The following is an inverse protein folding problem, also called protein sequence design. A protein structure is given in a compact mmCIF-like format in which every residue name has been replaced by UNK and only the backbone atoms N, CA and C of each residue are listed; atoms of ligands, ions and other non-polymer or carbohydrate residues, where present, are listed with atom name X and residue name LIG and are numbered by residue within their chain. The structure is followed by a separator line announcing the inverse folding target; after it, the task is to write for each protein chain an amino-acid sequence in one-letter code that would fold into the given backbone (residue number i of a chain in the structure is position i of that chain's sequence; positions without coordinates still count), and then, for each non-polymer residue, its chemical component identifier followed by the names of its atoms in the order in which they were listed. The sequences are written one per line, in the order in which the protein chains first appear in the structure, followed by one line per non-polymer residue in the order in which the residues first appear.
data_IF_948502506690
#
_entry.id   IF_948502506690
#
_cell.length_a   1.000
_cell.length_b   1.000
_cell.length_c   1.000
_cell.angle_alpha   90.00
_cell.angle_beta   90.00
_cell.angle_gamma   90.00
#
_symmetry.space_group_name_H-M   'P 1'
#
loop_
_entity.id
_entity.type
_entity.pdbx_description
1 polymer ?
#
# COMPACT_ATOMS: atom_id res chain seq x y z
N UNK A 1 28.46 -52.27 5.22
CA UNK A 1 27.96 -52.09 4.14
C UNK A 1 27.41 -51.02 4.77
N UNK A 2 27.28 -49.31 4.22
CA UNK A 2 27.34 -48.58 4.67
C UNK A 2 26.29 -47.97 3.47
N UNK A 3 24.89 -47.79 3.70
CA UNK A 3 23.98 -46.77 3.20
C UNK A 3 24.16 -45.47 3.10
N UNK A 4 24.54 -44.81 1.58
CA UNK A 4 24.57 -43.33 1.31
C UNK A 4 23.40 -42.92 1.59
N UNK A 5 23.54 -41.81 2.70
CA UNK A 5 22.22 -40.72 2.49
C UNK A 5 22.34 -40.05 1.30
N UNK A 6 20.94 -40.13 1.11
CA UNK A 6 20.62 -39.19 -0.25
C UNK A 6 20.67 -38.08 0.73
N UNK A 7 21.99 -37.03 -0.39
CA UNK A 7 22.16 -35.71 -0.08
C UNK A 7 21.36 -35.44 -1.23
N UNK A 8 20.49 -34.55 -0.70
CA UNK A 8 19.43 -34.07 -1.56
C UNK A 8 20.40 -32.49 -2.04
N UNK A 9 20.91 -32.62 -3.65
CA UNK A 9 21.21 -31.54 -3.95
C UNK A 9 19.54 -30.69 -4.42
N UNK A 10 19.77 -29.81 -3.24
CA UNK A 10 18.95 -28.83 -3.81
C UNK A 10 19.72 -28.08 -4.90
N UNK A 11 18.87 -28.54 -5.94
CA UNK A 11 19.42 -28.06 -7.23
C UNK A 11 19.22 -26.46 -7.34
N UNK A 12 20.50 -25.62 -8.07
CA UNK A 12 20.29 -24.08 -8.59
C UNK A 12 18.68 -23.79 -8.99
N UNK A 13 17.89 -24.67 -9.83
CA UNK A 13 16.97 -23.84 -9.66
C UNK A 13 15.44 -23.88 -9.10
N UNK A 14 15.73 -24.88 -7.80
CA UNK A 14 14.99 -24.63 -6.82
C UNK A 14 15.16 -23.89 -5.85
N UNK A 15 16.69 -23.18 -5.62
CA UNK A 15 16.86 -21.61 -5.04
C UNK A 15 16.15 -20.71 -5.87
N UNK A 16 16.37 -20.54 -7.19
CA UNK A 16 15.46 -18.82 -7.81
C UNK A 16 14.45 -19.30 -7.74
N UNK A 17 13.62 -20.87 -7.57
CA UNK A 17 12.45 -20.91 -7.73
C UNK A 17 12.15 -20.10 -6.27
N UNK A 18 12.71 -20.19 -5.31
CA UNK A 18 12.43 -19.47 -4.01
C UNK A 18 12.59 -18.29 -3.37
N UNK A 19 13.44 -18.01 -4.42
CA UNK A 19 13.85 -16.04 -4.58
C UNK A 19 12.23 -15.83 -5.23
N UNK A 20 12.49 -16.34 -6.27
CA UNK A 20 11.12 -15.51 -7.31
C UNK A 20 9.82 -15.41 -6.53
N UNK A 21 9.33 -16.59 -5.95
CA UNK A 21 8.24 -17.02 -4.53
C UNK A 21 8.33 -15.28 -3.63
N UNK A 22 9.06 -15.45 -2.90
CA UNK A 22 9.73 -14.72 -1.93
C UNK A 22 9.71 -13.00 -2.55
N UNK A 23 9.98 -12.90 -3.63
CA UNK A 23 9.79 -11.32 -4.52
C UNK A 23 8.28 -11.56 -4.84
N UNK A 24 7.22 -12.27 -5.17
CA UNK A 24 5.76 -12.40 -5.52
C UNK A 24 5.18 -11.78 -4.61
N UNK A 25 5.57 -12.75 -3.34
CA UNK A 25 4.67 -11.98 -1.93
C UNK A 25 5.13 -11.20 -1.80
N UNK A 26 6.16 -10.28 -1.97
CA UNK A 26 6.52 -9.06 -1.42
C UNK A 26 5.87 -7.62 -2.46
N UNK A 27 6.00 -8.19 -3.74
CA UNK A 27 4.95 -7.63 -4.51
C UNK A 27 3.38 -7.88 -4.45
N UNK A 28 2.85 -8.42 -4.04
CA UNK A 28 1.62 -8.75 -3.60
C UNK A 28 1.32 -7.87 -2.20
N UNK A 29 1.96 -7.93 -1.62
CA UNK A 29 1.71 -7.60 -0.03
C UNK A 29 1.51 -5.51 -0.21
N UNK A 30 3.11 -5.35 -1.21
CA UNK A 30 3.15 -3.86 -2.03
C UNK A 30 1.70 -3.35 -2.80
N UNK A 31 1.58 -4.22 -3.42
CA UNK A 31 -0.01 -4.09 -4.48
C UNK A 31 -1.11 -4.34 -3.52
N UNK A 32 -1.10 -4.32 -2.38
CA UNK A 32 -2.72 -4.52 -1.34
C UNK A 32 -2.28 -3.34 -0.61
N UNK A 33 -1.24 -3.14 -0.27
CA UNK A 33 -0.97 -1.84 0.56
C UNK A 33 -1.59 0.04 -0.18
N UNK A 34 -0.45 -0.11 -1.64
CA UNK A 34 -0.77 0.61 -2.59
C UNK A 34 -2.22 1.02 -2.89
N UNK A 35 -3.27 -0.11 -2.90
CA UNK A 35 -4.89 -0.04 -3.44
C UNK A 35 -5.22 0.68 -1.78
N UNK A 36 -4.97 -0.06 -0.68
CA UNK A 36 -5.35 0.49 0.17
C UNK A 36 -5.80 1.99 0.31
N UNK A 37 -4.02 2.31 -0.06
CA UNK A 37 -4.25 4.07 0.06
C UNK A 37 -4.78 4.79 -0.76
N UNK A 38 -4.72 3.97 -2.09
CA UNK A 38 -5.45 4.77 -3.23
C UNK A 38 -7.12 4.81 -3.11
N UNK A 39 -7.75 4.06 -2.04
CA UNK A 39 -8.95 3.67 -1.42
C UNK A 39 -9.15 4.74 -0.61
N UNK A 40 -8.27 4.99 0.52
CA UNK A 40 -8.27 6.05 1.41
C UNK A 40 -8.38 7.72 0.78
N UNK A 41 -7.48 7.63 -0.43
CA UNK A 41 -7.25 9.09 -1.01
C UNK A 41 -8.86 9.47 -1.47
N UNK A 42 -9.39 8.25 -2.57
CA UNK A 42 -10.69 8.55 -3.25
C UNK A 42 -11.83 8.75 -1.76
N UNK A 43 -11.76 8.36 -0.94
CA UNK A 43 -12.46 8.33 0.46
C UNK A 43 -12.55 9.68 0.77
N UNK A 44 -11.11 10.83 0.58
CA UNK A 44 -10.63 11.71 1.31
C UNK A 44 -11.44 12.61 0.12
N UNK A 45 -11.03 12.48 -1.09
CA UNK A 45 -11.46 13.52 -2.08
C UNK A 45 -13.35 13.14 -2.11
N UNK A 46 -13.64 12.71 -2.22
CA UNK A 46 -15.22 12.06 -1.42
C UNK A 46 -15.79 12.91 -0.69
N UNK A 47 -15.26 13.20 0.49
CA UNK A 47 -15.61 13.73 1.44
C UNK A 47 -14.87 14.95 1.77
N UNK A 48 -14.55 15.91 0.75
CA UNK A 48 -14.01 16.99 0.14
C UNK A 48 -15.11 17.65 -0.40
N UNK A 49 -15.53 16.92 -1.52
CA UNK A 49 -16.56 17.36 -2.39
C UNK A 49 -17.97 17.95 -1.57
N UNK A 50 -18.23 16.86 -0.61
CA UNK A 50 -19.13 17.18 0.56
C UNK A 50 -19.14 17.79 1.19
N UNK A 51 -17.93 18.40 1.77
CA UNK A 51 -17.67 19.31 2.96
C UNK A 51 -17.67 20.67 2.22
N UNK A 52 -17.17 20.73 0.94
CA UNK A 52 -17.59 21.89 -0.30
C UNK A 52 -18.51 22.15 -1.08
N UNK A 53 -19.50 21.49 -0.80
CA UNK A 53 -20.97 21.71 -1.41
C UNK A 53 -21.49 22.06 -0.81
N UNK A 54 -22.24 23.32 -0.75
CA UNK A 54 -23.26 23.98 0.23
C UNK A 54 -24.81 23.88 0.04
N UNK A 55 -25.24 24.08 1.62
CA UNK A 55 -26.39 24.90 1.73
C UNK A 55 -26.72 24.83 3.52
N UNK A 56 -26.07 23.79 3.83
CA UNK A 56 -25.83 23.84 5.78
C UNK A 56 -24.88 24.12 6.25
N UNK A 57 -24.44 24.76 7.08
CA UNK A 57 -23.57 24.01 7.87
C UNK A 57 -23.54 22.83 8.62
N UNK A 58 -22.50 21.36 7.92
CA UNK A 58 -22.64 20.48 8.56
C UNK A 58 -21.75 20.42 9.69
N UNK A 59 -22.00 19.63 10.43
CA UNK A 59 -21.03 19.20 11.90
C UNK A 59 -20.40 18.55 11.30
N UNK A 60 -18.82 18.56 11.31
CA UNK A 60 -17.90 17.64 11.12
C UNK A 60 -17.15 16.95 12.61
N UNK A 61 -16.74 15.92 12.08
CA UNK A 61 -16.51 15.16 13.33
C UNK A 61 -15.00 14.23 12.78
N UNK A 62 -14.35 14.71 13.54
CA UNK A 62 -13.07 13.92 12.99
C UNK A 62 -12.63 12.46 14.51
N UNK A 63 -12.49 11.43 13.91
CA UNK A 63 -12.06 10.49 14.41
C UNK A 63 -10.87 10.13 15.11
N UNK A 64 -10.60 9.82 16.53
CA UNK A 64 -9.03 9.76 16.66
C UNK A 64 -9.32 8.51 17.96
N UNK A 65 -8.98 7.14 17.19
CA UNK A 65 -9.19 6.00 18.09
C UNK A 65 -10.68 6.15 18.46
N UNK A 66 -10.91 5.86 19.16
CA UNK A 66 -12.30 5.58 19.99
C UNK A 66 -13.27 6.93 20.30
N UNK A 67 -12.42 8.42 19.97
CA UNK A 67 -12.59 9.27 20.35
C UNK A 67 -13.22 10.42 19.08
N UNK A 68 -14.93 11.15 19.13
CA UNK A 68 -15.10 11.70 18.21
C UNK A 68 -15.16 13.42 18.31
N UNK A 69 -14.13 13.94 17.76
CA UNK A 69 -14.35 14.96 18.08
C UNK A 69 -14.64 16.19 16.47
N UNK A 70 -15.41 17.18 16.98
CA UNK A 70 -15.93 18.38 16.40
C UNK A 70 -15.01 19.15 15.89
N UNK A 71 -14.98 18.88 14.71
CA UNK A 71 -14.04 20.08 14.05
C UNK A 71 -14.64 20.95 12.88
N UNK A 72 -14.00 21.97 12.79
CA UNK A 72 -14.55 23.02 11.41
C UNK A 72 -13.89 22.98 10.38
N UNK A 73 -14.93 23.60 9.54
CA UNK A 73 -14.54 23.09 7.84
C UNK A 73 -13.47 23.45 7.62
N UNK A 74 -12.55 24.30 8.04
CA UNK A 74 -10.91 24.56 7.64
C UNK A 74 -10.23 23.76 7.93
N UNK A 75 -10.44 23.19 9.00
CA UNK A 75 -8.85 21.87 10.17
C UNK A 75 -9.86 20.83 9.26
N UNK A 76 -10.90 20.71 8.82
CA UNK A 76 -11.33 19.43 7.97
C UNK A 76 -11.02 19.26 6.77
N UNK A 77 -10.61 20.32 5.59
CA UNK A 77 -10.28 20.40 4.44
C UNK A 77 -8.78 20.11 5.06
N UNK A 78 -7.96 20.96 5.79
CA UNK A 78 -6.51 21.18 6.25
C UNK A 78 -6.27 19.78 6.38
N UNK A 79 -6.49 19.14 7.28
CA UNK A 79 -6.53 17.79 7.59
C UNK A 79 -6.34 17.14 5.95
N UNK A 80 -7.81 16.84 5.06
CA UNK A 80 -8.06 16.08 3.99
C UNK A 80 -6.36 16.33 2.98
N UNK A 81 -6.24 17.71 2.88
CA UNK A 81 -4.74 18.12 2.20
C UNK A 81 -3.85 17.23 2.73
N UNK A 82 -3.18 17.61 3.99
CA UNK A 82 -2.24 17.17 4.43
C UNK A 82 -2.15 15.67 4.25
N UNK A 83 -3.50 14.85 4.19
CA UNK A 83 -3.41 13.29 4.12
C UNK A 83 -2.97 13.18 2.40
N UNK A 84 -3.29 13.83 1.59
CA UNK A 84 -3.68 13.83 0.32
C UNK A 84 -2.08 13.63 0.08
N UNK A 85 -1.18 14.68 0.50
CA UNK A 85 0.01 14.86 0.22
C UNK A 85 0.94 13.59 0.76
N UNK A 86 0.68 13.21 2.03
CA UNK A 86 1.16 12.36 2.21
C UNK A 86 1.29 10.65 1.41
N UNK A 87 -0.39 10.86 0.75
CA UNK A 87 -0.64 9.40 0.65
C UNK A 87 0.08 9.69 -1.24
N UNK A 88 -0.33 10.68 -1.72
CA UNK A 88 0.71 10.47 -2.70
C UNK A 88 1.91 10.78 -3.10
N UNK A 89 2.33 10.51 -2.02
CA UNK A 89 4.07 10.70 -2.00
C UNK A 89 4.32 8.97 -1.84
N UNK A 90 3.33 8.33 -0.67
CA UNK A 90 3.93 7.41 -0.53
C UNK A 90 2.87 6.11 -1.97
N UNK A 91 1.92 6.54 -2.34
CA UNK A 91 1.91 5.58 -3.70
C UNK A 91 3.03 5.29 -4.57
N UNK A 92 3.68 6.77 -4.65
CA UNK A 92 4.71 6.81 -5.26
C UNK A 92 5.78 6.01 -5.37
N UNK A 93 6.26 6.28 -3.81
CA UNK A 93 7.17 5.50 -3.06
C UNK A 93 6.78 3.69 -3.49
N UNK A 94 5.66 2.88 -3.09
CA UNK A 94 5.27 1.90 -3.73
C UNK A 94 4.83 1.55 -5.15
N UNK A 95 4.79 2.69 -5.93
CA UNK A 95 5.09 2.15 -7.79
C UNK A 95 6.40 1.86 -7.60
N UNK A 96 6.90 2.82 -7.08
CA UNK A 96 9.09 2.18 -7.89
C UNK A 96 9.20 1.29 -7.47
N UNK A 97 9.15 0.83 -5.77
CA UNK A 97 9.32 -0.25 -5.24
C UNK A 97 8.79 -1.36 -6.41
N UNK A 98 7.89 -1.38 -6.75
CA UNK A 98 6.59 -2.57 -7.77
C UNK A 98 7.50 -2.97 -8.71
N UNK A 99 7.80 -1.57 -9.54
CA UNK A 99 8.88 -2.12 -10.47
C UNK A 99 9.70 -2.37 -10.31
N UNK A 100 10.77 -2.08 -9.60
CA UNK A 100 12.16 -2.82 -8.93
C UNK A 100 11.88 -4.40 -8.63
N UNK A 101 10.81 -4.08 -7.93
CA UNK A 101 10.46 -5.84 -7.95
C UNK A 101 9.87 -6.79 -8.92
N UNK A 102 9.48 -6.04 -10.28
CA UNK A 102 9.48 -6.73 -11.52
C UNK A 102 10.25 -6.74 -12.28
N UNK A 103 11.40 -5.72 -12.10
CA UNK A 103 12.61 -5.99 -13.10
C UNK A 103 13.33 -7.34 -12.66
N UNK A 104 13.67 -7.14 -11.42
CA UNK A 104 14.15 -8.22 -10.53
C UNK A 104 13.50 -9.61 -10.90
N UNK A 105 12.15 -9.83 -10.95
CA UNK A 105 11.45 -11.27 -11.61
C UNK A 105 11.83 -11.63 -12.67
N UNK A 106 11.57 -10.16 -13.83
CA UNK A 106 11.79 -10.04 -15.43
C UNK A 106 13.01 -10.99 -15.39
N UNK A 107 14.35 -10.97 -14.50
CA UNK A 107 15.65 -11.46 -14.76
C UNK A 107 15.89 -12.76 -14.22
N UNK A 108 15.12 -13.36 -13.43
CA UNK A 108 15.26 -14.44 -12.53
C UNK A 108 14.11 -15.44 -13.46
N UNK A 109 13.24 -14.84 -14.15
CA UNK A 109 12.36 -15.80 -15.54
C UNK A 109 13.30 -15.62 -17.03
N UNK A 110 14.36 -15.31 -17.07
CA UNK A 110 15.03 -14.90 -18.45
C UNK A 110 16.56 -15.90 -18.40
#
# INVERSE_FOLDING_TARGET
MTSPRPFFFIGGESVEAVKAYELELELRQIRELRKAIELKMKELEYAEGIITATKAERKLYRAFADLLVEVTKDEAIEHIERMRLAYKREIERLREKEKEIMEKLSRLSS
#
